data_IF_120859710334
#
_entry.id   IF_120859710334
#
_cell.length_a   1.000
_cell.length_b   1.000
_cell.length_c   1.000
_cell.angle_alpha   90.00
_cell.angle_beta   90.00
_cell.angle_gamma   90.00
#
_symmetry.space_group_name_H-M   'P 1'
#
loop_
_entity.id
_entity.type
_entity.pdbx_description
1 polymer ?
#
# COMPACT_ATOMS: atom_id res chain seq x y z
N UNK A 1 3.90 4.63 -37.73
CA UNK A 1 5.28 4.83 -36.75
C UNK A 1 4.81 5.77 -35.40
N UNK A 2 4.10 5.80 -34.13
CA UNK A 2 3.33 6.59 -33.91
C UNK A 2 3.96 7.07 -32.16
N UNK A 3 4.63 8.11 -32.22
CA UNK A 3 5.55 8.27 -31.40
C UNK A 3 5.01 8.22 -30.33
N UNK A 4 5.54 7.56 -28.85
CA UNK A 4 4.96 7.34 -27.59
C UNK A 4 6.18 8.89 -27.15
N UNK A 5 4.78 9.71 -26.83
CA UNK A 5 5.59 10.97 -26.09
C UNK A 5 5.32 10.75 -24.75
N UNK A 6 6.40 10.75 -24.17
CA UNK A 6 6.19 10.25 -22.29
C UNK A 6 5.29 11.74 -21.85
N UNK A 7 4.38 11.03 -20.94
CA UNK A 7 3.46 12.19 -19.99
C UNK A 7 4.28 12.66 -19.34
N UNK A 8 4.01 13.74 -19.23
CA UNK A 8 5.01 14.93 -18.56
C UNK A 8 4.10 15.39 -17.50
N UNK A 9 3.64 15.09 -15.95
CA UNK A 9 3.11 15.59 -15.19
C UNK A 9 3.45 17.34 -15.06
N UNK A 10 4.32 18.07 -15.36
CA UNK A 10 4.76 19.36 -15.12
C UNK A 10 4.59 20.25 -16.47
N UNK A 11 3.70 21.10 -16.51
CA UNK A 11 3.23 22.21 -17.12
C UNK A 11 4.52 23.17 -17.60
N UNK A 12 5.04 23.29 -18.50
CA UNK A 12 6.46 23.85 -19.83
C UNK A 12 6.33 25.00 -19.11
N UNK A 13 6.26 25.73 -17.72
CA UNK A 13 6.42 26.78 -17.59
C UNK A 13 6.70 27.18 -16.12
N UNK A 14 8.17 27.00 -15.57
CA UNK A 14 9.24 26.90 -14.91
C UNK A 14 10.14 26.25 -14.22
N UNK A 15 11.39 26.41 -15.01
CA UNK A 15 12.30 25.37 -14.00
C UNK A 15 11.89 24.92 -13.07
N UNK A 16 11.56 23.22 -12.74
CA UNK A 16 11.12 23.00 -11.69
C UNK A 16 12.49 23.35 -10.66
N UNK A 17 12.29 24.18 -9.35
CA UNK A 17 13.06 24.21 -8.78
C UNK A 17 12.71 23.24 -7.99
N UNK A 18 13.85 21.91 -8.15
CA UNK A 18 14.05 20.58 -7.41
C UNK A 18 13.86 20.92 -5.56
N UNK A 19 14.86 22.11 -5.37
CA UNK A 19 14.82 22.55 -4.24
C UNK A 19 13.13 23.43 -3.28
N UNK A 20 12.48 22.70 -3.59
CA UNK A 20 10.87 23.31 -3.39
C UNK A 20 10.45 21.51 -3.34
N UNK A 21 10.87 20.33 -3.43
CA UNK A 21 10.31 19.19 -3.52
C UNK A 21 10.41 18.76 -2.37
N UNK A 22 8.80 18.87 -1.87
CA UNK A 22 8.96 18.04 -0.19
C UNK A 22 9.36 16.84 0.00
N UNK A 23 10.28 17.27 0.82
CA UNK A 23 11.13 16.05 1.91
C UNK A 23 10.54 14.75 2.01
N UNK A 24 9.30 14.82 2.25
CA UNK A 24 8.24 13.92 2.65
C UNK A 24 8.21 12.89 0.98
N UNK A 25 7.99 13.60 -0.03
CA UNK A 25 7.64 13.00 -1.63
C UNK A 25 9.25 12.13 -1.76
N UNK A 26 10.23 12.14 -1.32
CA UNK A 26 11.36 11.79 -1.60
C UNK A 26 12.07 10.40 -0.95
N UNK A 27 11.18 10.46 0.78
CA UNK A 27 10.82 9.63 1.41
C UNK A 27 10.04 8.99 0.90
N UNK A 28 8.99 9.23 0.26
CA UNK A 28 8.44 8.11 0.49
C UNK A 28 8.55 7.19 -1.43
N UNK A 29 9.10 8.04 -2.28
CA UNK A 29 9.43 7.89 -2.74
C UNK A 29 10.92 6.31 -2.90
N UNK A 30 11.37 6.59 -2.15
CA UNK A 30 13.07 6.05 -1.39
C UNK A 30 11.99 4.56 -0.90
N UNK A 31 10.88 4.90 0.17
CA UNK A 31 9.66 3.56 0.81
C UNK A 31 9.56 2.75 -0.17
N UNK A 32 8.73 3.31 -1.59
CA UNK A 32 8.28 2.38 -2.32
C UNK A 32 9.18 1.71 -2.92
N UNK A 33 10.43 1.89 -3.49
CA UNK A 33 11.46 1.30 -3.81
C UNK A 33 11.84 0.35 -2.96
N UNK A 34 11.99 0.39 -1.72
CA UNK A 34 12.67 -0.43 -1.03
C UNK A 34 10.94 -1.56 -0.58
N UNK A 35 9.75 -1.39 -0.33
CA UNK A 35 8.80 -2.11 -0.88
C UNK A 35 9.01 -3.27 -1.59
N UNK A 36 9.25 -2.36 -3.02
CA UNK A 36 9.02 -3.04 -4.14
C UNK A 36 10.08 -4.26 -4.47
N UNK A 37 11.31 -3.57 -3.60
CA UNK A 37 12.63 -4.98 -3.69
C UNK A 37 11.99 -5.89 -2.71
N UNK A 38 11.21 -6.27 -1.77
CA UNK A 38 10.64 -6.66 -0.67
C UNK A 38 10.64 -7.83 -1.01
N UNK A 39 10.95 -9.23 -0.70
CA UNK A 39 10.21 -10.11 -0.78
C UNK A 39 9.18 -10.74 -0.01
N UNK A 40 8.03 -10.69 -0.54
CA UNK A 40 6.95 -11.25 0.27
C UNK A 40 6.73 -12.47 0.24
N UNK A 41 7.14 -13.21 1.22
CA UNK A 41 7.25 -15.19 1.26
C UNK A 41 5.54 -15.36 2.16
N UNK A 42 5.54 -16.80 2.10
CA UNK A 42 4.34 -17.15 2.57
C UNK A 42 3.39 -16.55 4.17
N UNK A 43 4.54 -15.88 4.81
CA UNK A 43 4.31 -15.83 6.31
C UNK A 43 3.56 -14.36 6.36
N UNK A 44 3.77 -13.61 5.23
CA UNK A 44 3.24 -12.03 5.66
C UNK A 44 2.13 -11.63 5.76
N UNK A 45 1.70 -12.86 4.99
CA UNK A 45 0.15 -12.60 5.67
C UNK A 45 -0.68 -12.79 6.77
N UNK A 46 0.22 -14.06 7.86
CA UNK A 46 -0.36 -13.87 8.90
C UNK A 46 0.23 -12.89 9.82
N UNK A 47 1.31 -12.45 9.30
CA UNK A 47 1.72 -11.18 9.97
C UNK A 47 0.92 -9.81 10.01
N UNK A 48 0.57 -9.49 8.49
CA UNK A 48 -0.39 -8.50 8.28
C UNK A 48 -1.71 -8.79 9.14
N UNK A 49 -2.48 -10.10 9.35
CA UNK A 49 -3.56 -10.62 9.90
C UNK A 49 -3.41 -10.64 11.49
N UNK A 50 -2.31 -10.79 12.10
CA UNK A 50 -2.33 -10.32 13.39
C UNK A 50 -2.06 -8.56 13.84
N UNK A 51 -1.01 -8.35 13.60
CA UNK A 51 -0.99 -6.48 13.35
C UNK A 51 -2.44 -5.94 12.99
N UNK A 52 -3.73 -6.60 12.27
CA UNK A 52 -4.56 -6.06 12.01
C UNK A 52 -5.51 -6.05 13.52
N UNK A 53 -5.15 -7.65 13.96
CA UNK A 53 -6.14 -7.95 14.82
C UNK A 53 -5.74 -7.24 16.22
N UNK A 54 -4.27 -6.46 16.60
CA UNK A 54 -3.81 -6.19 17.58
C UNK A 54 -4.23 -4.59 17.40
N UNK A 55 -4.34 -3.69 16.43
CA UNK A 55 -4.30 -2.73 16.07
C UNK A 55 -6.30 -2.36 16.24
N UNK A 56 -7.14 -3.43 16.36
CA UNK A 56 -8.57 -2.81 16.28
C UNK A 56 -9.10 -3.50 17.38
N UNK A 57 -10.06 -2.72 18.48
CA UNK A 57 -10.73 -2.98 19.38
C UNK A 57 -11.96 -3.69 19.45
N UNK A 58 -12.68 -3.48 18.25
CA UNK A 58 -13.77 -3.85 17.46
C UNK A 58 -14.10 -5.68 16.77
N UNK A 59 -14.29 -6.44 17.87
CA UNK A 59 -13.85 -8.06 17.80
C UNK A 59 -14.48 -8.59 16.19
N UNK A 60 -15.44 -8.26 16.35
CA UNK A 60 -16.77 -9.23 15.77
C UNK A 60 -16.69 -9.25 14.64
N UNK A 61 -17.01 -7.75 13.62
CA UNK A 61 -17.37 -7.68 12.45
C UNK A 61 -16.07 -8.02 11.68
N UNK A 62 -14.71 -7.83 12.18
CA UNK A 62 -13.63 -7.43 11.27
C UNK A 62 -12.85 -9.20 11.39
N UNK A 63 -13.70 -9.86 12.52
CA UNK A 63 -13.11 -11.28 12.18
C UNK A 63 -13.66 -11.88 10.98
N UNK A 64 -15.05 -11.33 10.60
CA UNK A 64 -15.32 -12.46 9.74
C UNK A 64 -14.61 -12.44 8.04
N UNK A 65 -14.60 -10.75 8.04
CA UNK A 65 -13.91 -10.46 6.86
C UNK A 65 -12.27 -10.84 6.48
N UNK A 66 -11.69 -11.13 7.55
CA UNK A 66 -10.47 -10.93 7.80
C UNK A 66 -10.21 -12.95 8.32
N UNK A 67 -10.51 -13.61 8.77
CA UNK A 67 -10.97 -15.10 8.03
C UNK A 67 -11.08 -15.80 6.61
N UNK A 68 -11.94 -14.57 5.99
CA UNK A 68 -12.24 -14.48 4.69
C UNK A 68 -10.52 -14.56 3.98
N UNK A 69 -10.29 -13.64 4.32
CA UNK A 69 -8.87 -13.04 3.59
C UNK A 69 -8.03 -13.80 3.72
N UNK A 70 -8.10 -14.55 5.34
CA UNK A 70 -7.16 -15.82 4.79
C UNK A 70 -7.04 -16.99 4.46
N UNK A 71 -8.51 -17.59 4.36
CA UNK A 71 -9.02 -18.49 3.62
C UNK A 71 -9.17 -18.82 2.69
N UNK A 72 -9.42 -17.32 1.92
CA UNK A 72 -9.77 -17.51 -0.05
C UNK A 72 -8.09 -16.58 -0.78
N UNK A 73 -7.43 -16.24 0.02
CA UNK A 73 -6.32 -15.01 -0.31
C UNK A 73 -5.76 -15.61 -1.87
N UNK A 74 -5.69 -16.88 -1.45
CA UNK A 74 -4.53 -17.52 -2.88
C UNK A 74 -5.64 -17.50 -4.47
N UNK A 75 -7.28 -17.31 -3.59
CA UNK A 75 -8.43 -17.23 -5.22
C UNK A 75 -8.30 -15.91 -6.12
N UNK A 76 -7.51 -15.16 -5.25
CA UNK A 76 -7.75 -13.90 -5.89
C UNK A 76 -6.21 -12.84 -5.79
N UNK A 77 -6.36 -12.22 -7.01
CA UNK A 77 -5.05 -11.13 -6.76
C UNK A 77 -5.28 -10.43 -5.34
N UNK A 78 -4.16 -9.86 -5.20
CA UNK A 78 -3.64 -8.43 -4.29
C UNK A 78 -4.75 -7.13 -4.39
N UNK A 79 -4.62 -6.93 -5.77
CA UNK A 79 -5.42 -6.02 -6.05
C UNK A 79 -6.89 -6.15 -6.22
N UNK A 80 -7.77 -7.61 -6.09
CA UNK A 80 -9.05 -7.67 -5.71
C UNK A 80 -9.46 -7.63 -4.14
N UNK A 81 -8.26 -8.10 -3.41
CA UNK A 81 -8.41 -7.97 -2.29
C UNK A 81 -8.76 -6.67 -1.18
N UNK A 82 -7.84 -5.70 -2.30
CA UNK A 82 -7.67 -4.59 -1.99
C UNK A 82 -8.74 -3.61 -2.23
N UNK A 83 -9.46 -4.10 -3.68
CA UNK A 83 -10.56 -3.35 -4.20
C UNK A 83 -11.79 -3.41 -3.20
N UNK A 84 -11.73 -5.35 -3.09
CA UNK A 84 -13.19 -5.69 -2.50
C UNK A 84 -13.26 -5.33 -0.87
N UNK A 85 -11.96 -5.95 0.09
CA UNK A 85 -12.59 -5.60 1.11
C UNK A 85 -11.92 -3.94 2.15
N UNK A 86 -13.11 -3.49 2.81
CA UNK A 86 -13.19 -1.90 3.32
C UNK A 86 -12.09 -1.85 3.89
N UNK A 87 -11.47 -3.40 5.29
CA UNK A 87 -10.28 -2.92 5.85
C UNK A 87 -9.12 -3.12 5.14
N UNK A 88 -8.91 -3.61 4.18
CA UNK A 88 -7.67 -3.67 3.34
C UNK A 88 -7.59 -2.60 2.58
N UNK A 89 -8.62 -1.57 1.60
CA UNK A 89 -8.88 -0.47 1.40
C UNK A 89 -8.05 0.94 2.27
N UNK A 90 -8.97 0.82 3.25
CA UNK A 90 -8.98 1.32 4.08
C UNK A 90 -7.74 1.88 5.58
N UNK A 91 -7.66 0.82 5.93
CA UNK A 91 -6.14 0.54 6.18
C UNK A 91 -4.40 1.10 5.55
N UNK A 92 -4.70 0.96 4.40
CA UNK A 92 -3.85 1.24 3.42
C UNK A 92 -3.75 2.80 3.03
N UNK A 93 -4.59 3.26 2.50
CA UNK A 93 -4.85 4.20 2.24
C UNK A 93 -4.85 5.30 3.34
N UNK A 94 -5.38 5.08 4.29
CA UNK A 94 -4.86 5.60 5.45
C UNK A 94 -3.68 5.79 6.02
N UNK A 95 -2.75 4.64 5.57
CA UNK A 95 -1.23 4.23 6.11
C UNK A 95 -0.58 5.68 5.16
N UNK A 96 -1.03 5.17 3.92
CA UNK A 96 -0.30 6.35 2.99
C UNK A 96 -0.28 7.82 2.75
N UNK A 97 -1.71 8.19 3.41
CA UNK A 97 -1.97 9.83 3.83
C UNK A 97 -0.87 9.89 5.03
N UNK A 98 -0.95 9.17 6.25
CA UNK A 98 -0.20 10.00 7.02
C UNK A 98 1.18 9.35 7.51
N UNK A 99 1.52 8.35 6.04
CA UNK A 99 3.14 8.15 6.12
C UNK A 99 3.12 7.15 7.31
N UNK A 100 2.41 6.45 7.66
CA UNK A 100 2.77 5.37 8.41
C UNK A 100 3.60 4.35 7.98
N UNK A 101 4.60 4.12 8.28
CA UNK A 101 6.04 2.98 7.69
C UNK A 101 5.60 1.57 7.75
N UNK A 102 5.16 1.98 9.25
CA UNK A 102 5.17 0.47 9.73
C UNK A 102 3.86 -0.66 8.95
N UNK A 103 2.76 -0.07 9.13
CA UNK A 103 1.53 -0.32 8.10
C UNK A 103 1.78 -0.33 7.04
N UNK A 104 2.40 0.30 6.54
CA UNK A 104 2.86 0.53 4.63
C UNK A 104 3.88 -0.80 4.95
N UNK A 105 4.70 -1.09 5.39
CA UNK A 105 5.75 -2.33 5.38
C UNK A 105 4.99 -3.48 5.50
N UNK A 106 4.12 -3.44 6.27
CA UNK A 106 2.87 -4.88 6.43
C UNK A 106 2.09 -5.24 5.69
N UNK A 107 1.85 -3.92 4.52
CA UNK A 107 0.79 -4.01 3.64
C UNK A 107 1.17 -4.04 2.28
N UNK A 108 3.04 -4.37 2.36
CA UNK A 108 3.89 -3.55 1.23
C UNK A 108 3.28 -4.92 0.29
N UNK A 109 2.93 -6.22 0.26
CA UNK A 109 2.68 -7.05 -0.55
C UNK A 109 1.18 -6.67 -1.24
N UNK A 110 0.42 -5.49 -1.25
CA UNK A 110 -0.55 -4.84 -2.32
C UNK A 110 0.17 -3.80 -2.96
N UNK A 111 1.25 -3.66 -2.84
CA UNK A 111 1.73 -1.79 -3.81
C UNK A 111 2.68 -3.26 -4.82
#
# INVERSE_FOLDING_TARGET
>A
MTDLTPFSIVSPTSSPNFDTLDQSFMYMQLLKEIIFDMKYDHNVRQEFTDFYLKSFFDQDFQSKALRQFEQCYELHSPIWWYTKEHFIYSTLNKALRIQDSETITKMGFFI
#
